data_IF_073638943611
#
_entry.id   IF_073638943611
#
_cell.length_a   1.000
_cell.length_b   1.000
_cell.length_c   1.000
_cell.angle_alpha   90.00
_cell.angle_beta   90.00
_cell.angle_gamma   90.00
#
_symmetry.space_group_name_H-M   'P 1'
#
loop_
_entity.id
_entity.type
_entity.pdbx_description
1 polymer ?
#
# COMPACT_ATOMS: atom_id res chain seq x y z
N UNK A 1 -20.31 22.77 -9.43
CA UNK A 1 -20.29 22.18 -8.65
C UNK A 1 -19.00 22.45 -7.32
N UNK A 2 -17.43 22.99 -8.06
CA UNK A 2 -16.37 23.33 -7.83
C UNK A 2 -16.95 24.42 -6.78
N UNK A 3 -17.64 25.38 -7.22
CA UNK A 3 -17.60 26.81 -6.07
C UNK A 3 -18.72 26.55 -5.03
N UNK A 4 -19.58 25.29 -5.35
CA UNK A 4 -20.06 25.11 -3.53
C UNK A 4 -19.46 24.18 -2.93
N UNK A 5 -18.43 23.33 -3.79
CA UNK A 5 -18.18 22.26 -2.42
C UNK A 5 -16.31 22.34 -3.50
N UNK A 6 -15.09 23.11 -2.09
CA UNK A 6 -14.04 22.79 -2.65
C UNK A 6 -13.24 21.32 -3.06
N UNK A 7 -14.39 20.15 -2.17
CA UNK A 7 -13.66 19.10 -2.22
C UNK A 7 -14.46 18.31 -3.27
N UNK A 8 -15.20 18.76 -4.06
CA UNK A 8 -15.79 17.84 -5.35
C UNK A 8 -14.84 17.32 -6.28
N UNK A 9 -15.40 16.07 -6.80
CA UNK A 9 -14.70 14.89 -7.63
C UNK A 9 -15.62 14.85 -8.72
N UNK A 10 -14.79 15.22 -10.22
CA UNK A 10 -15.68 14.33 -11.40
C UNK A 10 -15.59 12.81 -11.40
N UNK A 11 -16.22 11.61 -11.19
CA UNK A 11 -16.18 10.08 -11.69
C UNK A 11 -16.56 10.03 -13.16
N UNK A 12 -15.48 9.70 -13.45
CA UNK A 12 -16.06 8.96 -15.02
C UNK A 12 -16.52 6.98 -15.07
N UNK A 13 -17.24 6.86 -15.30
CA UNK A 13 -17.39 5.11 -15.56
C UNK A 13 -17.86 4.85 -16.81
N UNK A 14 -16.79 3.89 -17.72
CA UNK A 14 -16.97 3.73 -18.76
C UNK A 14 -17.77 2.11 -18.86
N UNK A 15 -19.36 1.95 -19.26
CA UNK A 15 -19.82 0.50 -18.69
C UNK A 15 -19.56 -0.31 -19.73
N UNK A 16 -18.85 0.42 -21.12
CA UNK A 16 -19.20 -0.46 -22.31
C UNK A 16 -17.49 -1.14 -22.26
N UNK A 17 -16.43 -0.44 -21.77
CA UNK A 17 -14.95 -1.03 -21.68
C UNK A 17 -14.86 -1.98 -20.25
N UNK A 18 -16.31 -1.71 -19.65
CA UNK A 18 -16.06 -3.04 -18.08
C UNK A 18 -16.62 -3.51 -18.37
N UNK A 19 -15.98 -4.96 -17.76
CA UNK A 19 -16.27 -6.11 -18.22
C UNK A 19 -16.48 -7.15 -16.96
N UNK A 20 -17.09 -8.80 -17.13
CA UNK A 20 -16.97 -9.42 -15.88
C UNK A 20 -15.30 -9.42 -14.72
N UNK A 21 -15.48 -8.77 -13.76
CA UNK A 21 -14.10 -8.48 -13.38
C UNK A 21 -12.90 -7.49 -13.46
N UNK A 22 -13.64 -6.32 -14.42
CA UNK A 22 -12.62 -5.07 -14.62
C UNK A 22 -13.60 -3.80 -14.66
N UNK A 23 -13.56 -2.87 -14.13
CA UNK A 23 -14.63 -1.92 -13.79
C UNK A 23 -13.78 -0.92 -14.62
N UNK A 24 -14.00 -0.08 -15.33
CA UNK A 24 -13.10 0.72 -16.05
C UNK A 24 -13.79 2.50 -15.38
N UNK A 25 -13.09 2.86 -14.15
CA UNK A 25 -13.47 4.16 -13.62
C UNK A 25 -12.00 5.11 -13.33
N UNK A 26 -12.52 6.60 -13.59
CA UNK A 26 -11.75 7.60 -13.35
C UNK A 26 -11.71 8.62 -12.98
N UNK A 27 -11.43 9.06 -11.88
CA UNK A 27 -12.19 10.22 -11.11
C UNK A 27 -11.06 11.33 -10.88
N UNK A 28 -11.45 12.40 -11.89
CA UNK A 28 -11.08 14.22 -11.96
C UNK A 28 -11.22 15.19 -11.00
N UNK A 29 -10.07 15.97 -10.66
CA UNK A 29 -10.44 17.24 -10.24
C UNK A 29 -10.17 18.67 -11.05
N UNK A 30 -11.06 19.42 -10.94
CA UNK A 30 -10.23 20.29 -11.84
C UNK A 30 -9.00 21.58 -11.05
N UNK A 31 -8.25 21.70 -12.25
CA UNK A 31 -6.82 22.28 -11.86
C UNK A 31 -7.31 23.94 -12.28
N UNK A 32 -7.09 24.72 -11.37
CA UNK A 32 -7.16 26.25 -11.26
C UNK A 32 -6.24 26.66 -12.33
N UNK A 33 -6.51 27.01 -13.34
CA UNK A 33 -5.45 27.64 -14.51
C UNK A 33 -4.12 28.39 -14.02
N UNK A 34 -4.70 29.55 -12.64
CA UNK A 34 -3.96 30.60 -12.32
C UNK A 34 -2.82 30.07 -11.35
N UNK A 35 -3.33 28.99 -11.02
CA UNK A 35 -1.83 28.34 -10.02
C UNK A 35 -0.71 27.74 -10.96
N UNK A 36 -1.06 27.26 -12.10
CA UNK A 36 -0.47 27.20 -13.18
C UNK A 36 0.41 27.65 -13.55
N UNK A 37 -0.82 29.18 -14.01
CA UNK A 37 0.44 30.72 -14.33
C UNK A 37 1.33 31.16 -13.31
N UNK A 38 1.36 31.08 -12.06
CA UNK A 38 1.85 31.13 -10.77
C UNK A 38 3.35 30.23 -10.52
N UNK A 39 3.28 28.97 -11.59
CA UNK A 39 4.26 28.01 -11.55
C UNK A 39 4.20 27.33 -9.98
N UNK A 40 2.91 27.17 -9.32
CA UNK A 40 2.69 26.57 -8.12
C UNK A 40 2.22 25.23 -8.89
N UNK A 41 2.66 23.77 -8.49
CA UNK A 41 2.33 22.62 -8.59
C UNK A 41 0.91 22.39 -8.28
N UNK A 42 0.02 22.27 -9.49
CA UNK A 42 -1.47 22.14 -8.73
C UNK A 42 -1.61 20.70 -7.92
N UNK A 43 -0.84 19.53 -8.26
CA UNK A 43 -1.19 17.95 -7.70
C UNK A 43 -0.49 18.24 -6.72
N UNK A 44 -1.50 17.95 -5.74
CA UNK A 44 -1.70 17.49 -3.81
C UNK A 44 -1.56 16.04 -3.94
N UNK A 45 0.32 15.54 -3.47
CA UNK A 45 0.25 14.23 -3.39
C UNK A 45 -0.43 13.83 -2.18
N UNK A 46 -1.91 13.57 -1.99
CA UNK A 46 -2.77 13.16 -0.64
C UNK A 46 -2.00 11.35 -0.83
N UNK A 47 -1.15 10.99 -0.42
CA UNK A 47 -0.72 9.41 -0.76
C UNK A 47 -2.28 8.93 0.64
N UNK A 48 -2.77 8.10 0.26
CA UNK A 48 -3.49 7.18 0.71
C UNK A 48 -3.16 6.16 1.46
N UNK A 49 -1.63 6.05 1.12
CA UNK A 49 -0.73 4.75 1.62
C UNK A 49 -0.54 5.03 3.47
N UNK A 50 -1.27 6.61 4.18
CA UNK A 50 -1.34 6.43 5.68
C UNK A 50 -2.57 5.69 6.18
N UNK A 51 -3.48 5.03 4.98
CA UNK A 51 -4.89 4.40 5.39
C UNK A 51 -4.75 2.72 5.09
N UNK A 52 -3.11 2.41 4.82
CA UNK A 52 -3.11 1.20 4.52
C UNK A 52 -3.06 0.98 6.36
N UNK A 53 -3.50 0.15 6.96
CA UNK A 53 -3.27 -0.41 8.22
C UNK A 53 -1.80 -0.97 8.19
N UNK A 54 -1.18 -0.47 8.43
CA UNK A 54 0.56 -0.68 8.75
C UNK A 54 0.57 -1.64 9.65
N UNK A 55 1.57 -3.34 9.22
CA UNK A 55 1.40 -4.09 10.17
C UNK A 55 1.68 -3.66 11.51
N UNK A 56 1.06 -4.00 12.34
CA UNK A 56 1.74 -3.76 13.73
C UNK A 56 2.98 -4.39 14.05
N UNK A 57 3.80 -3.83 14.90
CA UNK A 57 4.86 -4.48 15.20
C UNK A 57 4.41 -5.95 15.98
N UNK A 58 3.57 -5.83 16.83
CA UNK A 58 3.27 -7.06 17.28
C UNK A 58 2.59 -8.42 16.37
N UNK A 59 2.35 -8.42 15.01
CA UNK A 59 1.76 -9.04 14.23
C UNK A 59 3.21 -9.64 13.95
N UNK A 60 4.00 -8.59 13.39
CA UNK A 60 5.51 -9.29 12.99
C UNK A 60 6.24 -9.97 13.90
N UNK A 61 6.07 -9.71 15.46
CA UNK A 61 6.58 -10.39 16.06
C UNK A 61 6.02 -11.85 16.15
N UNK A 62 4.79 -11.97 16.06
CA UNK A 62 3.65 -13.27 16.19
C UNK A 62 4.31 -13.86 14.99
N UNK A 63 4.73 -13.47 13.57
CA UNK A 63 5.39 -13.87 12.52
C UNK A 63 6.53 -14.50 12.63
N UNK A 64 7.61 -13.36 13.18
CA UNK A 64 9.05 -13.78 13.55
C UNK A 64 9.01 -15.19 14.64
N UNK A 65 8.20 -15.58 15.68
CA UNK A 65 8.40 -16.83 16.50
C UNK A 65 7.57 -17.77 16.06
N UNK A 66 6.32 -17.61 15.10
CA UNK A 66 5.91 -18.49 13.79
C UNK A 66 7.04 -19.35 13.07
N UNK A 67 8.01 -18.50 12.30
CA UNK A 67 8.80 -18.24 11.59
C UNK A 67 10.21 -19.35 12.66
N UNK A 68 10.93 -18.82 13.52
CA UNK A 68 11.71 -19.74 14.58
C UNK A 68 10.97 -21.05 14.93
N UNK A 69 10.36 -21.20 15.00
CA UNK A 69 9.20 -22.48 15.00
C UNK A 69 9.53 -23.30 14.01
N UNK A 70 8.49 -22.73 12.85
CA UNK A 70 8.75 -23.36 11.69
C UNK A 70 10.46 -23.76 10.88
N UNK A 71 10.97 -23.07 11.57
CA UNK A 71 12.92 -23.63 11.18
C UNK A 71 13.13 -24.30 12.19
N UNK A 72 12.51 -24.87 13.85
CA UNK A 72 13.09 -25.93 14.52
C UNK A 72 12.43 -26.99 13.81
N UNK A 73 11.14 -27.37 13.39
CA UNK A 73 10.14 -28.33 13.01
C UNK A 73 10.71 -28.73 11.64
N UNK A 74 11.59 -27.93 10.79
CA UNK A 74 12.36 -28.02 9.55
C UNK A 74 13.29 -29.74 10.00
N UNK A 75 14.22 -29.66 10.87
CA UNK A 75 14.98 -30.55 11.57
C UNK A 75 14.97 -31.78 12.21
N UNK A 76 13.41 -31.68 12.66
CA UNK A 76 12.69 -32.80 12.59
C UNK A 76 12.02 -33.77 11.61
N UNK A 77 11.55 -33.19 10.61
CA UNK A 77 10.77 -33.94 9.72
C UNK A 77 11.71 -33.72 8.15
N UNK A 78 11.17 -34.90 7.46
CA UNK A 78 11.99 -34.96 5.93
C UNK A 78 10.83 -33.72 5.51
N UNK A 79 11.52 -33.98 3.81
CA UNK A 79 10.74 -32.35 3.32
C UNK A 79 9.69 -32.77 2.38
N UNK A 80 9.26 -34.08 1.96
CA UNK A 80 7.89 -34.39 1.34
C UNK A 80 7.00 -34.52 2.80
N UNK A 81 7.09 -34.95 4.18
CA UNK A 81 6.44 -34.35 5.31
C UNK A 81 5.80 -33.64 5.51
N UNK A 82 6.67 -32.56 5.55
CA UNK A 82 6.72 -31.27 5.29
C UNK A 82 5.85 -30.26 4.36
N UNK A 83 6.02 -30.63 3.51
CA UNK A 83 5.38 -30.11 1.92
C UNK A 83 3.81 -30.51 2.29
N UNK A 84 3.45 -31.61 2.49
CA UNK A 84 2.15 -32.26 3.08
C UNK A 84 1.86 -31.33 4.34
N UNK A 85 2.43 -31.25 5.57
CA UNK A 85 1.87 -30.53 6.70
C UNK A 85 2.17 -29.08 6.36
N UNK A 86 2.79 -28.54 5.31
CA UNK A 86 2.69 -27.27 5.24
C UNK A 86 1.73 -26.40 4.21
N UNK A 87 0.45 -27.51 3.75
CA UNK A 87 -0.45 -27.02 2.75
C UNK A 87 -1.65 -26.47 3.71
N UNK A 88 -1.97 -25.21 3.48
CA UNK A 88 -3.17 -24.40 4.27
C UNK A 88 -2.45 -24.00 5.19
N UNK A 89 -1.44 -24.14 5.87
CA UNK A 89 -0.43 -23.57 7.04
C UNK A 89 -0.36 -21.49 6.41
N UNK A 90 -0.14 -20.72 6.84
CA UNK A 90 0.37 -19.57 6.45
C UNK A 90 1.75 -19.37 6.19
N UNK A 91 2.19 -19.17 5.44
CA UNK A 91 3.62 -19.03 5.28
C UNK A 91 4.52 -18.00 6.17
N UNK A 92 4.86 -18.19 7.37
CA UNK A 92 5.67 -17.01 8.14
C UNK A 92 6.50 -16.10 7.40
N UNK A 93 7.49 -17.13 6.49
CA UNK A 93 8.45 -16.57 5.78
C UNK A 93 8.14 -15.35 5.01
N UNK A 94 7.25 -15.90 3.79
CA UNK A 94 6.85 -14.64 2.81
C UNK A 94 5.90 -14.04 3.70
N UNK A 95 5.23 -13.78 4.58
CA UNK A 95 4.43 -12.80 5.26
C UNK A 95 5.10 -11.51 6.31
N UNK A 96 6.29 -12.41 6.41
CA UNK A 96 7.47 -11.57 7.17
C UNK A 96 7.57 -10.85 5.76
N UNK A 97 8.67 -11.50 5.24
CA UNK A 97 8.88 -10.61 3.77
C UNK A 97 8.01 -9.06 3.58
N UNK A 98 6.98 -10.10 2.78
CA UNK A 98 6.20 -8.63 2.32
C UNK A 98 5.63 -7.69 3.45
N UNK A 99 5.72 -7.87 5.01
CA UNK A 99 5.30 -6.36 5.58
C UNK A 99 6.45 -5.75 5.87
N UNK A 100 7.23 -6.41 5.95
CA UNK A 100 9.20 -5.95 6.02
C UNK A 100 8.92 -5.10 4.82
N UNK A 101 9.10 -5.44 3.78
CA UNK A 101 8.96 -4.89 2.37
C UNK A 101 7.83 -3.19 2.21
N UNK A 102 6.71 -3.59 2.69
CA UNK A 102 5.98 -2.73 2.73
C UNK A 102 6.09 -1.13 3.89
N UNK A 103 6.71 -1.69 5.54
CA UNK A 103 7.37 -1.24 6.10
C UNK A 103 8.26 -0.39 5.34
N UNK A 104 9.13 -0.97 5.23
CA UNK A 104 10.35 -0.43 4.30
C UNK A 104 10.02 0.68 3.28
N UNK A 105 9.09 0.61 2.50
CA UNK A 105 8.70 1.21 1.43
C UNK A 105 7.88 3.02 1.89
N UNK A 106 7.18 2.38 3.37
CA UNK A 106 6.29 3.28 3.36
C UNK A 106 7.22 4.46 4.64
N UNK A 107 8.50 4.27 5.18
CA UNK A 107 9.31 4.79 5.88
C UNK A 107 10.58 5.57 4.74
N UNK A 108 11.10 4.92 3.54
CA UNK A 108 11.45 5.43 2.87
C UNK A 108 10.03 6.94 2.72
N UNK A 109 9.37 6.60 1.86
CA UNK A 109 8.34 7.61 1.21
C UNK A 109 7.91 8.63 2.04
N UNK A 110 7.88 8.09 3.16
CA UNK A 110 7.14 9.24 4.32
C UNK A 110 8.56 10.03 4.84
N UNK A 111 9.61 9.51 4.96
CA UNK A 111 10.73 10.17 5.34
C UNK A 111 11.22 11.08 4.15
N UNK A 112 11.07 10.78 3.03
CA UNK A 112 11.29 11.54 1.59
C UNK A 112 10.48 13.03 1.36
N UNK A 113 9.18 12.53 1.82
CA UNK A 113 8.09 13.21 1.45
C UNK A 113 8.66 14.22 2.90
N UNK A 114 8.59 14.38 3.74
CA UNK A 114 8.84 15.53 4.68
C UNK A 114 9.93 15.81 4.33
N UNK A 115 11.20 15.86 3.89
CA UNK A 115 12.42 16.41 3.18
C UNK A 115 11.92 17.17 2.30
N UNK A 116 11.39 16.70 1.51
CA UNK A 116 11.10 17.68 -0.08
C UNK A 116 9.96 18.73 0.67
N UNK A 117 9.21 18.52 1.78
CA UNK A 117 7.81 19.93 2.50
C UNK A 117 9.13 20.40 2.71
N UNK A 118 10.24 20.27 3.63
CA UNK A 118 11.46 21.56 4.13
C UNK A 118 12.05 21.91 3.16
N UNK A 119 12.10 21.65 1.98
CA UNK A 119 12.74 22.42 0.64
C UNK A 119 12.00 23.19 -0.02
N UNK A 120 10.83 22.84 -0.59
CA UNK A 120 9.77 23.30 -1.63
C UNK A 120 8.93 24.47 -1.20
N UNK A 121 8.89 24.19 0.79
CA UNK A 121 8.45 25.72 1.33
C UNK A 121 9.37 26.28 2.53
#
# INVERSE_FOLDING_TARGET
FEALNQRAVAVVVDPIQSVKRKLVIDAFRLINPQTMMLGQEPRQTTSNLGHLNKPSIQEMLNLAIKYNKAVQEEDELPPEKLAIANVGRQDAKKHLEEHVSNLLSSNIVQTSGTMLDTVMF
#
